data_IF_126351848309
#
_entry.id   IF_126351848309
#
_cell.length_a   1.000
_cell.length_b   1.000
_cell.length_c   1.000
_cell.angle_alpha   90.00
_cell.angle_beta   90.00
_cell.angle_gamma   90.00
#
_symmetry.space_group_name_H-M   'P 1'
#
loop_
_entity.id
_entity.type
_entity.pdbx_description
1 polymer ?
#
# COMPACT_ATOMS: atom_id res chain seq x y z
N UNK A 1 -0.02 10.14 -25.15
CA UNK A 1 -0.65 11.29 -25.89
C UNK A 1 -1.23 11.69 -25.14
N UNK A 2 -2.77 11.50 -24.63
CA UNK A 2 -3.76 12.07 -23.87
C UNK A 2 -2.98 11.81 -22.50
N UNK A 3 -2.31 11.15 -21.52
CA UNK A 3 -1.83 11.12 -20.48
C UNK A 3 -1.41 11.76 -20.00
N UNK A 4 0.36 12.39 -21.02
CA UNK A 4 1.28 13.30 -21.12
C UNK A 4 0.31 14.54 -21.30
N UNK A 5 -0.77 15.17 -21.76
CA UNK A 5 -1.84 16.78 -22.01
C UNK A 5 -1.89 16.66 -20.49
N UNK A 6 -3.13 15.15 -19.64
CA UNK A 6 -3.15 15.75 -18.84
C UNK A 6 -2.64 15.86 -17.80
N UNK A 7 -1.61 15.48 -17.58
CA UNK A 7 -0.10 15.80 -17.13
C UNK A 7 0.27 17.18 -16.79
N UNK A 8 0.47 17.67 -18.05
CA UNK A 8 0.75 18.82 -18.73
C UNK A 8 -0.13 19.90 -17.89
N UNK A 9 -1.49 19.71 -18.28
CA UNK A 9 -2.62 20.83 -17.77
C UNK A 9 -2.66 20.83 -16.23
N UNK A 10 -2.74 19.33 -15.40
CA UNK A 10 -2.28 19.67 -14.20
C UNK A 10 -1.23 20.34 -13.46
N UNK A 11 0.27 20.34 -14.57
CA UNK A 11 1.48 20.63 -13.62
C UNK A 11 1.20 22.39 -13.87
N UNK A 12 0.53 22.62 -14.74
CA UNK A 12 0.19 24.11 -14.83
C UNK A 12 -0.64 24.90 -13.76
N UNK A 13 -1.52 24.32 -12.87
CA UNK A 13 -2.36 24.44 -12.04
C UNK A 13 -1.92 23.93 -10.40
N UNK A 14 -1.40 23.01 -10.22
CA UNK A 14 -0.97 22.71 -8.76
C UNK A 14 0.04 21.26 -9.45
N UNK A 15 1.32 21.56 -8.85
CA UNK A 15 2.37 20.19 -9.14
C UNK A 15 2.38 19.27 -7.59
N UNK A 16 2.38 19.99 -6.47
CA UNK A 16 2.29 18.84 -5.27
C UNK A 16 1.28 19.86 -4.33
N UNK A 17 1.21 18.88 -4.22
CA UNK A 17 -0.11 19.53 -2.45
C UNK A 17 0.19 18.46 -1.51
N UNK A 18 0.45 18.64 -0.24
CA UNK A 18 0.20 17.36 1.16
C UNK A 18 -0.46 17.26 1.04
N UNK A 19 -0.81 15.52 1.79
CA UNK A 19 -1.75 14.97 1.67
C UNK A 19 -2.73 15.27 2.72
N UNK A 20 -2.32 16.21 3.64
CA UNK A 20 -3.00 16.91 4.64
C UNK A 20 -4.74 17.95 4.11
N UNK A 21 -4.26 18.13 2.87
CA UNK A 21 -5.19 18.88 2.18
C UNK A 21 -6.22 18.81 1.47
N UNK A 22 -7.57 18.92 1.22
CA UNK A 22 -8.18 18.75 0.24
C UNK A 22 -7.73 19.06 -1.17
N UNK A 23 -8.15 17.79 -1.89
CA UNK A 23 -7.76 18.47 -3.35
C UNK A 23 -9.36 17.05 -4.10
N UNK A 24 -9.65 18.25 -4.80
CA UNK A 24 -10.65 17.41 -6.23
C UNK A 24 -10.28 16.18 -7.09
N UNK A 25 -8.76 16.43 -7.52
CA UNK A 25 -8.59 15.40 -8.53
C UNK A 25 -8.75 13.95 -7.22
N UNK A 26 -7.67 14.11 -6.30
CA UNK A 26 -7.83 13.31 -5.60
C UNK A 26 -9.35 12.34 -5.04
N UNK A 27 -10.57 13.37 -4.56
CA UNK A 27 -11.70 12.91 -4.50
C UNK A 27 -12.37 12.06 -5.76
N UNK A 28 -12.23 12.88 -6.70
CA UNK A 28 -12.57 12.26 -8.42
C UNK A 28 -11.94 10.90 -8.23
N UNK A 29 -10.44 10.89 -7.92
CA UNK A 29 -10.16 10.04 -8.50
C UNK A 29 -10.45 8.44 -7.18
N UNK A 30 -10.35 8.99 -6.16
CA UNK A 30 -11.23 7.86 -5.04
C UNK A 30 -12.07 7.32 -5.90
N UNK A 31 -13.59 8.12 -6.06
CA UNK A 31 -14.63 7.79 -6.38
C UNK A 31 -14.52 6.90 -7.74
N UNK A 32 -14.14 7.02 -8.34
CA UNK A 32 -13.77 6.13 -9.94
C UNK A 32 -13.03 4.77 -9.36
N UNK A 33 -11.90 5.19 -8.24
CA UNK A 33 -11.26 3.72 -7.37
C UNK A 33 -12.23 2.67 -6.90
N UNK A 34 -12.92 3.36 -5.99
CA UNK A 34 -14.16 2.93 -5.17
C UNK A 34 -15.10 2.14 -6.50
N UNK A 35 -15.81 3.23 -7.24
CA UNK A 35 -16.43 2.24 -8.43
C UNK A 35 -15.96 0.99 -9.16
N UNK A 36 -14.46 1.34 -9.19
CA UNK A 36 -13.70 0.14 -10.45
C UNK A 36 -13.49 -1.38 -9.57
N UNK A 37 -13.40 -1.19 -7.80
CA UNK A 37 -13.24 -2.50 -7.30
C UNK A 37 -13.67 -3.25 -6.91
N UNK A 38 -15.18 -2.68 -7.35
CA UNK A 38 -16.49 -3.28 -7.22
C UNK A 38 -17.14 -3.81 -5.77
N UNK A 39 -16.68 -3.33 -4.75
CA UNK A 39 -16.59 -3.71 -3.28
C UNK A 39 -17.07 -2.52 -2.46
N UNK A 40 -17.83 -2.87 -1.52
CA UNK A 40 -18.09 -1.39 -0.25
C UNK A 40 -16.98 -0.93 0.57
N UNK A 41 -16.04 -0.59 -0.30
CA UNK A 41 -15.11 0.24 0.10
C UNK A 41 -15.46 1.78 0.12
N UNK A 42 -15.15 2.42 1.28
CA UNK A 42 -16.08 3.95 2.00
C UNK A 42 -14.45 4.71 2.20
N UNK A 43 -13.50 4.11 2.01
CA UNK A 43 -12.38 5.17 2.19
C UNK A 43 -11.44 4.84 0.85
N UNK A 44 -10.35 5.92 0.61
CA UNK A 44 -8.96 5.50 -0.70
C UNK A 44 -7.70 6.38 0.73
N UNK A 45 -6.51 5.40 0.90
CA UNK A 45 -5.72 5.99 1.20
C UNK A 45 -4.95 6.02 0.42
N UNK A 46 -3.82 7.00 -0.16
CA UNK A 46 -2.73 7.53 -1.07
C UNK A 46 -1.43 7.42 -1.04
N UNK A 47 -0.72 6.12 -1.41
CA UNK A 47 0.65 6.34 -1.55
C UNK A 47 1.48 6.91 -2.64
N UNK A 48 2.78 6.65 -2.62
CA UNK A 48 3.67 6.92 -3.45
C UNK A 48 4.65 5.92 -4.14
N UNK A 49 4.11 4.45 -3.14
CA UNK A 49 4.69 3.14 -4.03
C UNK A 49 3.28 2.35 -3.63
N UNK A 50 3.57 1.14 -3.60
CA UNK A 50 3.46 -0.07 -3.59
C UNK A 50 3.73 -0.56 -2.08
N UNK A 51 5.00 -0.22 -1.64
CA UNK A 51 5.32 -0.90 -0.53
C UNK A 51 4.75 0.32 0.67
N UNK A 52 4.52 1.45 0.68
CA UNK A 52 3.73 2.49 1.44
C UNK A 52 2.39 1.68 1.27
N UNK A 53 1.72 1.83 0.44
CA UNK A 53 0.31 0.95 0.03
C UNK A 53 0.79 0.00 1.18
N UNK A 54 1.06 -1.01 1.03
CA UNK A 54 1.07 -2.16 2.24
C UNK A 54 1.80 -1.80 3.74
N UNK A 55 2.32 -0.79 3.78
CA UNK A 55 2.56 -0.48 5.16
C UNK A 55 1.47 0.31 5.64
N UNK A 56 0.83 0.86 5.13
CA UNK A 56 -0.95 1.25 5.28
C UNK A 56 -1.39 0.69 5.74
N UNK A 57 -1.72 -0.39 4.58
CA UNK A 57 -2.88 -1.81 5.29
C UNK A 57 -2.32 -2.71 6.03
N UNK A 58 -1.05 -2.31 6.84
CA UNK A 58 -0.62 -3.24 7.78
C UNK A 58 -0.76 -2.58 8.95
N UNK A 59 -0.73 -1.59 9.01
CA UNK A 59 -0.84 -0.03 10.34
C UNK A 59 -2.46 -0.35 10.38
N UNK A 60 -3.55 -0.10 9.15
CA UNK A 60 -4.55 -0.22 9.38
C UNK A 60 -5.21 -1.20 9.78
N UNK A 61 -4.50 -2.96 9.20
CA UNK A 61 -4.91 -4.08 10.40
C UNK A 61 -4.93 -3.86 11.64
N UNK A 62 -4.05 -3.46 12.22
CA UNK A 62 -3.04 -3.92 13.46
C UNK A 62 -4.15 -2.81 14.07
N UNK A 63 -4.32 -1.09 13.58
CA UNK A 63 -5.02 -0.65 14.09
C UNK A 63 -6.67 -1.24 14.43
N UNK A 64 -6.81 -1.49 13.69
CA UNK A 64 -8.49 -1.94 13.73
C UNK A 64 -8.61 -3.41 14.84
N UNK A 65 -7.51 -4.22 14.99
CA UNK A 65 -7.67 -5.28 15.26
C UNK A 65 -6.79 -5.49 16.49
N UNK A 66 -6.20 -4.96 16.53
CA UNK A 66 -5.21 -4.82 17.94
C UNK A 66 -4.04 -5.96 18.41
N UNK A 67 -4.18 -6.83 16.92
CA UNK A 67 -3.88 -8.35 16.95
C UNK A 67 -1.95 -7.56 16.02
N UNK A 68 -1.11 -8.16 16.54
CA UNK A 68 0.47 -7.63 15.73
C UNK A 68 0.91 -9.02 14.98
N UNK A 69 0.99 -10.35 15.21
CA UNK A 69 0.74 -11.38 14.34
C UNK A 69 0.40 -11.13 13.03
N UNK A 70 1.06 -11.29 11.82
CA UNK A 70 0.09 -11.32 10.38
C UNK A 70 0.41 -12.48 9.40
N UNK A 71 -0.06 -13.34 8.96
CA UNK A 71 -0.06 -14.29 8.09
C UNK A 71 0.31 -13.75 6.77
N UNK A 72 1.59 -14.22 5.98
CA UNK A 72 1.64 -14.13 4.47
C UNK A 72 1.83 -15.44 4.06
N UNK A 73 1.93 -15.24 2.83
CA UNK A 73 1.91 -16.43 2.16
C UNK A 73 3.71 -16.70 1.04
N UNK A 74 4.17 -17.62 1.53
CA UNK A 74 5.73 -18.17 0.72
C UNK A 74 5.34 -17.82 -0.62
N UNK A 75 6.65 -17.44 -1.48
CA UNK A 75 6.73 -16.13 -2.42
C UNK A 75 6.04 -15.65 -2.61
N UNK A 76 5.48 -15.41 -1.72
CA UNK A 76 4.79 -13.54 -1.62
C UNK A 76 6.33 -11.90 -1.79
N UNK A 77 5.96 -11.59 -2.25
CA UNK A 77 6.70 -10.13 -2.88
C UNK A 77 5.84 -9.11 -2.58
N UNK A 78 5.69 -8.05 -0.63
CA UNK A 78 4.80 -6.91 -0.48
C UNK A 78 5.73 -5.45 -0.52
N UNK A 79 7.10 -5.33 -0.78
CA UNK A 79 8.18 -4.47 -0.75
C UNK A 79 9.17 -4.63 0.37
N UNK A 80 9.93 -3.65 0.15
CA UNK A 80 11.10 -3.51 0.77
C UNK A 80 11.38 -2.44 1.84
N UNK A 81 10.15 -1.65 2.05
CA UNK A 81 10.16 -1.15 2.98
C UNK A 81 10.71 -2.16 4.26
N UNK A 82 10.86 -1.69 6.29
CA UNK A 82 11.06 -2.22 6.79
C UNK A 82 10.01 -3.19 6.97
N UNK A 83 8.76 -2.71 7.40
CA UNK A 83 7.43 -3.31 7.80
C UNK A 83 6.71 -3.91 6.12
N UNK A 84 7.00 -4.00 5.08
CA UNK A 84 6.68 -4.50 4.59
C UNK A 84 7.67 -5.70 3.92
N UNK A 85 8.81 -5.66 4.24
CA UNK A 85 10.31 -6.63 4.03
C UNK A 85 9.85 -7.92 4.87
N UNK A 86 9.22 -7.61 6.52
CA UNK A 86 8.84 -7.91 7.39
C UNK A 86 7.91 -9.33 7.10
N UNK A 87 6.70 -8.98 5.94
CA UNK A 87 5.91 -9.66 5.45
C UNK A 87 6.60 -10.11 3.93
N UNK A 88 7.74 -9.67 2.92
CA UNK A 88 8.11 -9.92 1.79
C UNK A 88 9.31 -11.52 2.15
N UNK A 89 9.11 -12.61 1.31
CA UNK A 89 9.83 -13.60 1.16
C UNK A 89 11.11 -13.24 0.33
N UNK A 90 11.81 -13.94 0.47
CA UNK A 90 13.14 -14.05 0.03
C UNK A 90 14.78 -13.72 1.09
N UNK A 91 15.25 -15.06 1.31
CA UNK A 91 16.42 -14.60 2.45
C UNK A 91 17.28 -13.48 1.59
N UNK A 92 17.53 -13.13 0.33
CA UNK A 92 18.78 -12.39 0.27
C UNK A 92 18.03 -11.18 0.31
N UNK A 93 16.63 -10.62 0.92
CA UNK A 93 16.25 -9.20 0.75
C UNK A 93 15.85 -9.15 2.69
N UNK A 94 16.20 -10.22 3.03
CA UNK A 94 15.38 -9.84 4.36
C UNK A 94 17.23 -10.28 5.46
N UNK A 95 17.65 -11.10 5.01
CA UNK A 95 19.05 -11.44 5.84
C UNK A 95 19.63 -10.32 6.20
N UNK A 96 19.61 -9.55 6.12
CA UNK A 96 20.70 -8.40 6.59
C UNK A 96 19.90 -7.39 7.49
N UNK A 97 18.76 -7.55 7.35
CA UNK A 97 18.05 -6.67 8.16
C UNK A 97 17.40 -7.32 9.18
N UNK A 98 17.40 -8.63 9.88
CA UNK A 98 16.68 -9.13 10.71
C UNK A 98 17.20 -8.75 12.33
N UNK A 99 16.59 -8.53 13.26
CA UNK A 99 14.92 -8.94 12.90
C UNK A 99 14.02 -8.04 12.47
N UNK A 100 12.99 -8.44 11.75
CA UNK A 100 12.26 -7.41 11.15
C UNK A 100 10.84 -6.31 12.20
N UNK A 101 10.27 -5.80 11.58
CA UNK A 101 9.15 -5.38 12.60
C UNK A 101 8.41 -5.55 13.10
N UNK A 102 7.46 -7.00 12.01
CA UNK A 102 5.84 -7.70 11.98
C UNK A 102 6.64 -9.00 12.32
N UNK A 103 5.57 -9.48 13.56
CA UNK A 103 5.76 -10.90 13.77
C UNK A 103 4.66 -11.79 12.58
N UNK A 104 5.57 -12.35 11.97
CA UNK A 104 5.12 -13.11 10.35
C UNK A 104 5.12 -14.51 10.46
N UNK A 105 3.90 -14.63 10.10
CA UNK A 105 3.97 -16.88 10.45
C UNK A 105 3.62 -16.88 8.56
N UNK A 106 4.74 -17.48 7.78
CA UNK A 106 4.55 -17.62 6.13
C UNK A 106 3.95 -18.94 5.99
N UNK A 107 3.11 -19.09 5.38
CA UNK A 107 2.10 -20.16 4.85
C UNK A 107 2.28 -20.74 3.58
N UNK A 108 2.30 -21.79 3.16
CA UNK A 108 2.15 -22.13 1.46
C UNK A 108 0.20 -21.79 0.91
N UNK A 109 0.49 -21.00 -0.03
CA UNK A 109 -0.80 -20.52 -0.81
C UNK A 109 -1.70 -21.35 -0.53
N UNK A 110 -1.57 -22.63 -1.01
CA UNK A 110 -2.72 -23.32 -1.64
C UNK A 110 -3.05 -24.24 0.24
N UNK A 111 -3.03 -23.33 1.03
CA UNK A 111 -3.20 -24.23 2.73
C UNK A 111 -3.52 -22.38 3.27
N UNK A 112 -4.60 -22.50 2.69
CA UNK A 112 -5.21 -20.81 3.31
C UNK A 112 -6.85 -21.67 4.11
#
# INVERSE_FOLDING_TARGET
KEITEQITKQLKTLTTLHGSFNNNKRAEASELLIKRCGLSYKFVYWSNSGAEANEAALKFAVATTGKKKIIACENGYHGKTLGTLSVTTGEKYRKPFLPLLWNVIFIKHDNI
#
